data_IF_552501909473
#
_entry.id   IF_552501909473
#
_cell.length_a   1.000
_cell.length_b   1.000
_cell.length_c   1.000
_cell.angle_alpha   90.00
_cell.angle_beta   90.00
_cell.angle_gamma   90.00
#
_symmetry.space_group_name_H-M   'P 1'
#
loop_
_entity.id
_entity.type
_entity.pdbx_description
1 polymer ?
#
# COMPACT_ATOMS: atom_id res chain seq x y z
N UNK A 1 -8.74 -1.38 -1.15
CA UNK A 1 -9.00 -2.51 -0.89
C UNK A 1 -7.92 -2.88 0.67
N UNK A 2 -9.12 -3.54 1.49
CA UNK A 2 -7.93 -4.18 2.65
C UNK A 2 -7.44 -5.33 2.56
N UNK A 3 -5.86 -5.05 2.99
CA UNK A 3 -5.12 -6.78 2.60
C UNK A 3 -4.06 -6.44 4.06
N UNK A 4 -4.02 -7.59 4.13
CA UNK A 4 -3.36 -8.74 5.21
C UNK A 4 -1.88 -8.96 5.04
N UNK A 5 -1.82 -9.34 3.71
CA UNK A 5 -1.21 -10.47 3.12
C UNK A 5 0.27 -9.49 3.07
N UNK A 6 1.59 -9.69 3.31
CA UNK A 6 2.76 -8.79 3.78
C UNK A 6 3.30 -8.81 2.15
N UNK A 7 3.04 -9.70 1.26
CA UNK A 7 3.96 -9.89 0.18
C UNK A 7 3.10 -8.40 -0.95
N UNK A 8 1.31 -8.71 -0.81
CA UNK A 8 0.99 -7.54 -1.34
C UNK A 8 1.20 -5.89 -1.09
N UNK A 9 1.42 -5.89 0.44
CA UNK A 9 1.44 -4.94 0.94
C UNK A 9 2.68 -4.47 0.33
N UNK A 10 3.72 -5.04 0.64
CA UNK A 10 5.09 -4.62 0.01
C UNK A 10 5.28 -4.45 -1.51
N UNK A 11 4.17 -5.14 -2.59
CA UNK A 11 4.18 -4.90 -3.72
C UNK A 11 3.62 -3.32 -3.90
N UNK A 12 2.43 -3.29 -2.83
CA UNK A 12 1.75 -1.86 -2.86
C UNK A 12 2.50 -0.46 -2.66
N UNK A 13 3.45 -0.63 -1.57
CA UNK A 13 5.00 0.05 -0.98
C UNK A 13 5.50 0.22 -1.93
N UNK A 14 5.84 -0.74 -2.95
CA UNK A 14 6.99 -0.50 -3.77
C UNK A 14 6.11 0.11 -5.05
N UNK A 15 4.88 -0.02 -5.31
CA UNK A 15 3.88 0.74 -6.17
C UNK A 15 4.24 2.06 -5.59
N UNK A 16 3.97 2.33 -4.32
CA UNK A 16 3.82 4.07 -4.10
C UNK A 16 4.78 4.30 -4.15
N UNK A 17 5.96 3.94 -4.12
CA UNK A 17 7.27 4.91 -3.84
C UNK A 17 7.71 4.86 -5.27
N UNK A 18 7.48 4.23 -6.37
CA UNK A 18 7.65 4.33 -7.95
C UNK A 18 6.54 5.76 -8.73
N UNK A 19 5.30 5.31 -8.26
CA UNK A 19 4.23 5.69 -9.04
C UNK A 19 3.35 6.48 -7.50
N UNK A 20 2.75 7.73 -7.92
CA UNK A 20 1.73 8.54 -6.81
C UNK A 20 0.22 7.79 -6.90
N UNK A 21 0.14 6.78 -7.96
CA UNK A 21 -1.29 6.68 -7.60
C UNK A 21 -1.51 5.63 -6.79
N UNK A 22 -0.34 4.72 -6.34
CA UNK A 22 -0.76 3.49 -5.33
C UNK A 22 -0.30 4.14 -4.06
N UNK A 23 -1.48 4.33 -2.67
CA UNK A 23 -1.23 4.66 -1.47
C UNK A 23 -1.43 3.61 -0.80
N UNK A 24 -0.75 3.45 0.48
CA UNK A 24 -1.21 2.42 1.37
C UNK A 24 -1.59 3.21 2.77
N UNK A 25 -2.29 3.45 3.03
CA UNK A 25 -2.78 4.03 4.70
C UNK A 25 -3.20 2.62 5.46
N UNK A 26 -3.40 3.15 6.33
CA UNK A 26 -4.04 2.47 8.15
C UNK A 26 -4.81 3.70 8.62
N UNK A 27 -5.99 3.41 8.21
CA UNK A 27 -6.60 4.88 8.87
C UNK A 27 -6.77 6.46 8.06
N UNK A 28 -6.18 7.36 8.99
CA UNK A 28 -5.75 8.26 8.17
C UNK A 28 -4.18 8.24 7.85
N UNK A 29 -3.30 7.84 8.48
CA UNK A 29 -1.93 7.55 8.29
C UNK A 29 -1.53 6.90 7.28
N UNK A 30 -0.47 7.12 6.55
CA UNK A 30 0.55 7.01 5.47
C UNK A 30 1.76 5.89 6.06
N UNK A 31 1.34 4.29 5.68
CA UNK A 31 2.11 3.20 5.64
C UNK A 31 3.40 3.30 4.79
N UNK A 32 4.60 3.80 5.97
CA UNK A 32 5.61 3.70 5.02
C UNK A 32 6.07 2.38 4.84
N UNK A 33 6.34 1.19 5.70
CA UNK A 33 6.79 -0.05 5.65
C UNK A 33 5.94 -0.80 6.27
N UNK A 34 6.37 -2.01 6.25
CA UNK A 34 5.44 -3.57 6.90
C UNK A 34 6.26 -4.34 7.23
N UNK A 35 5.72 -5.22 8.11
CA UNK A 35 7.27 -6.34 8.72
C UNK A 35 5.68 -7.44 9.53
N UNK A 36 6.21 -8.91 9.29
CA UNK A 36 5.68 -9.52 10.12
C UNK A 36 6.42 -10.22 11.11
N UNK A 37 5.85 -9.87 12.40
CA UNK A 37 6.87 -10.29 13.30
C UNK A 37 5.54 -11.04 14.20
N UNK A 38 5.88 -12.37 14.98
CA UNK A 38 5.18 -13.33 16.14
C UNK A 38 3.70 -13.47 14.95
N UNK A 39 3.91 -13.74 13.82
CA UNK A 39 2.74 -13.62 13.36
C UNK A 39 1.87 -12.71 13.23
N UNK A 40 2.02 -11.21 13.78
CA UNK A 40 0.56 -10.48 13.32
C UNK A 40 1.85 -9.42 12.87
N UNK A 41 0.59 -8.70 11.69
CA UNK A 41 1.42 -7.64 11.13
C UNK A 41 1.59 -6.35 11.46
N UNK A 42 2.63 -5.96 11.13
CA UNK A 42 3.37 -4.50 12.05
C UNK A 42 3.31 -3.58 10.70
N UNK A 43 2.95 -2.33 10.84
CA UNK A 43 3.16 -1.65 9.39
C UNK A 43 3.52 -0.14 10.46
N UNK A 44 4.87 0.52 9.38
CA UNK A 44 5.49 1.94 10.48
C UNK A 44 4.84 2.69 9.56
N UNK A 45 4.25 4.04 10.27
CA UNK A 45 3.77 5.04 9.73
C UNK A 45 4.13 6.18 9.71
N UNK A 46 4.25 7.31 8.48
CA UNK A 46 4.66 8.38 8.79
C UNK A 46 4.28 8.90 9.93
N UNK A 47 5.84 9.92 10.41
CA UNK A 47 5.58 10.53 11.37
C UNK A 47 5.65 9.52 12.47
N UNK A 48 5.49 8.58 12.42
CA UNK A 48 5.72 7.63 13.94
C UNK A 48 7.14 6.84 14.36
N UNK A 49 7.63 6.96 15.62
CA UNK A 49 8.80 6.16 15.69
C UNK A 49 8.39 5.34 16.02
N UNK A 50 8.68 3.95 14.56
CA UNK A 50 8.21 2.46 14.79
C UNK A 50 7.28 1.81 14.75
N UNK A 51 7.49 0.94 14.27
CA UNK A 51 6.45 -0.34 14.03
C UNK A 51 5.26 -0.22 15.25
N UNK A 52 3.81 -0.55 14.69
CA UNK A 52 2.40 -0.78 15.74
C UNK A 52 1.67 -1.86 14.72
N UNK A 53 1.32 -2.93 15.31
CA UNK A 53 0.70 -3.97 15.60
C UNK A 53 -0.35 -3.13 14.45
N UNK A 54 -1.25 -3.98 13.33
CA UNK A 54 -2.33 -3.36 12.73
C UNK A 54 -2.97 -4.83 11.84
N UNK A 55 -4.34 -4.69 11.92
CA UNK A 55 -5.27 -5.62 11.87
C UNK A 55 -4.69 -5.92 10.21
N UNK A 56 -5.21 -4.77 9.50
CA UNK A 56 -5.38 -4.82 8.49
C UNK A 56 -4.42 -3.26 7.53
N UNK A 57 -4.10 -3.37 6.38
CA UNK A 57 -3.75 -2.09 5.72
C UNK A 57 -5.07 -2.32 4.64
N UNK A 58 -4.93 -0.45 4.39
CA UNK A 58 -6.02 0.25 3.27
C UNK A 58 -4.84 0.27 1.79
N UNK A 59 -4.55 -0.62 0.88
CA UNK A 59 -4.16 -0.26 -0.72
C UNK A 59 -5.64 0.82 -1.41
N UNK A 60 -4.87 1.89 -1.62
CA UNK A 60 -5.65 2.62 -2.69
C UNK A 60 -5.28 2.69 -3.76
N UNK A 61 -4.98 2.35 -5.02
CA UNK A 61 -4.85 2.30 -6.06
C UNK A 61 -5.45 3.04 -6.85
N UNK A 62 -5.38 4.46 -7.22
CA UNK A 62 -6.45 5.33 -8.25
C UNK A 62 -5.99 4.95 -9.67
N UNK A 63 -7.18 4.96 -9.97
CA UNK A 63 -7.12 4.30 -11.68
C UNK A 63 -6.84 5.25 -12.47
N UNK A 64 -6.56 6.72 -11.96
CA UNK A 64 -6.39 7.68 -12.49
C UNK A 64 -5.04 7.97 -12.28
N UNK A 65 -4.15 7.99 -12.60
CA UNK A 65 -2.64 8.40 -13.00
C UNK A 65 -2.69 10.10 -13.47
N UNK A 66 -3.27 11.17 -12.97
CA UNK A 66 -2.77 12.08 -13.88
C UNK A 66 -1.65 12.73 -14.43
N UNK A 67 -0.62 11.45 -15.26
CA UNK A 67 0.40 10.86 -15.72
C UNK A 67 -0.33 10.03 -16.74
N UNK A 68 -0.35 10.05 -17.96
CA UNK A 68 -1.03 9.23 -18.87
C UNK A 68 0.00 7.72 -19.02
N UNK A 69 0.07 7.36 -18.46
CA UNK A 69 0.85 5.87 -18.71
C UNK A 69 0.51 4.58 -17.92
N UNK A 70 -1.03 4.67 -17.32
CA UNK A 70 -1.90 3.63 -17.08
C UNK A 70 -2.76 3.23 -17.11
N UNK A 71 -2.91 3.08 -18.47
CA UNK A 71 -3.57 2.30 -19.61
C UNK A 71 -2.61 1.66 -20.59
N UNK A 72 -2.30 0.38 -20.26
CA UNK A 72 -1.84 -0.52 -20.68
C UNK A 72 -2.50 -1.66 -20.18
N UNK A 73 -4.05 -2.15 -21.16
CA UNK A 73 -4.50 -2.94 -21.34
C UNK A 73 -5.21 -3.94 -20.71
N UNK A 74 -6.83 -4.02 -20.44
CA UNK A 74 -7.51 -5.06 -20.68
C UNK A 74 -9.04 -4.53 -21.26
N UNK A 75 -9.06 -4.24 -22.81
CA UNK A 75 -10.47 -4.68 -23.10
C UNK A 75 -10.26 -5.74 -23.87
N UNK A 76 -11.80 -6.06 -24.10
CA UNK A 76 -11.78 -7.60 -24.81
C UNK A 76 -12.41 -7.38 -26.22
N UNK A 77 -11.56 -7.63 -26.87
CA UNK A 77 -12.14 -7.44 -28.62
C UNK A 77 -13.43 -8.01 -28.75
#
# INVERSE_FOLDING_TARGET
MQSTDIEEIKAALWEQAYHSCTQVKWGVAQVMAVRRNRGQLQAQLRGWSGFRPVESVSIERASLCPTGACDLEDAPS
#
